data_IF_112062310711
#
_entry.id   IF_112062310711
#
_cell.length_a   1.000
_cell.length_b   1.000
_cell.length_c   1.000
_cell.angle_alpha   90.00
_cell.angle_beta   90.00
_cell.angle_gamma   90.00
#
_symmetry.space_group_name_H-M   'P 1'
#
loop_
_entity.id
_entity.type
_entity.pdbx_description
1 polymer ?
#
# COMPACT_ATOMS: atom_id res chain seq x y z
N UNK A 1 26.10 -17.77 29.83
CA UNK A 1 25.85 -16.84 28.78
C UNK A 1 24.14 -17.09 28.71
N UNK A 2 23.70 -16.21 29.01
CA UNK A 2 22.08 -15.95 28.81
C UNK A 2 22.23 -14.45 29.30
N UNK A 3 20.70 -13.80 28.23
CA UNK A 3 20.40 -12.36 27.78
C UNK A 3 20.39 -11.88 28.94
N UNK A 4 20.67 -10.54 29.39
CA UNK A 4 19.75 -9.65 30.17
C UNK A 4 18.73 -8.69 29.08
N UNK A 5 17.30 -9.41 29.46
CA UNK A 5 15.96 -8.74 28.88
C UNK A 5 15.51 -7.38 29.68
N UNK A 6 15.52 -6.38 29.13
CA UNK A 6 15.21 -5.41 29.63
C UNK A 6 13.58 -4.85 29.63
N UNK A 7 12.82 -4.65 30.86
CA UNK A 7 11.90 -4.68 31.43
C UNK A 7 10.79 -3.56 30.44
N UNK A 8 10.01 -4.08 29.83
CA UNK A 8 9.26 -3.45 29.32
C UNK A 8 8.23 -2.62 30.49
N UNK A 9 7.48 -1.76 29.96
CA UNK A 9 6.73 -0.75 31.06
C UNK A 9 5.44 -1.44 31.33
N UNK A 10 5.65 -1.60 32.68
CA UNK A 10 4.07 -2.10 33.12
C UNK A 10 3.13 -0.91 33.15
N UNK A 11 2.30 -0.43 32.73
CA UNK A 11 0.33 0.54 33.74
C UNK A 11 -0.19 -0.28 34.03
N UNK A 12 -0.08 0.84 35.22
CA UNK A 12 -0.78 0.28 36.61
C UNK A 12 -2.45 0.57 36.33
N UNK A 13 -3.22 -0.14 36.13
CA UNK A 13 -4.79 -0.22 35.72
C UNK A 13 -5.56 0.16 36.84
N UNK A 14 -4.97 0.95 38.24
CA UNK A 14 -5.70 0.71 39.84
C UNK A 14 -6.30 2.34 39.34
N UNK A 15 -6.04 2.97 38.61
CA UNK A 15 -6.60 5.01 39.01
C UNK A 15 -6.86 5.27 37.92
N UNK A 16 -7.63 3.96 36.86
CA UNK A 16 -8.36 4.60 35.73
C UNK A 16 -9.87 5.30 35.96
N UNK A 17 -10.49 6.42 35.65
CA UNK A 17 -11.95 6.95 35.19
C UNK A 17 -13.01 5.76 35.27
N UNK A 18 -13.73 5.13 36.27
CA UNK A 18 -14.43 4.02 36.12
C UNK A 18 -15.82 4.87 34.87
N UNK A 19 -16.28 5.75 35.01
CA UNK A 19 -17.20 5.97 34.38
C UNK A 19 -17.56 6.68 32.74
N UNK A 20 -16.24 6.05 31.70
CA UNK A 20 -16.52 5.94 30.66
C UNK A 20 -17.38 4.76 30.28
N UNK A 21 -18.69 5.07 29.49
CA UNK A 21 -19.00 3.93 28.40
C UNK A 21 -18.22 3.55 27.05
N UNK A 22 -17.77 3.08 27.57
CA UNK A 22 -16.83 1.79 26.19
C UNK A 22 -17.69 1.35 25.57
N UNK A 23 -18.45 1.92 23.94
CA UNK A 23 -18.69 1.09 23.13
C UNK A 23 -17.40 0.50 22.74
N UNK A 24 -17.84 -0.77 22.65
CA UNK A 24 -16.60 -1.88 21.80
C UNK A 24 -16.12 -1.32 20.71
N UNK A 25 -15.27 -0.36 20.58
CA UNK A 25 -14.77 -0.10 19.80
C UNK A 25 -14.13 -0.97 18.90
N UNK A 26 -14.44 -1.20 17.52
CA UNK A 26 -14.53 -2.10 16.63
C UNK A 26 -13.22 -2.37 16.46
N UNK A 27 -12.07 -3.47 16.18
CA UNK A 27 -11.29 -3.84 15.89
C UNK A 27 -10.08 -3.00 14.98
N UNK A 28 -9.75 -1.96 15.15
CA UNK A 28 -8.67 -1.08 14.25
C UNK A 28 -7.19 -1.90 14.20
N UNK A 29 -7.34 -3.02 13.08
CA UNK A 29 -5.99 -3.98 12.58
C UNK A 29 -5.69 -2.70 11.26
N UNK A 30 -5.10 -1.78 11.84
CA UNK A 30 -4.17 -1.02 10.94
C UNK A 30 -3.36 -1.65 10.16
N UNK A 31 -4.00 -2.31 8.96
CA UNK A 31 -2.93 -3.08 8.35
C UNK A 31 -2.35 -2.68 7.32
N UNK A 32 -0.93 -2.61 7.24
CA UNK A 32 -0.01 -1.74 6.40
C UNK A 32 0.39 -2.69 5.21
N UNK A 33 0.93 -2.16 4.33
CA UNK A 33 2.17 -2.66 3.57
C UNK A 33 3.56 -2.05 3.49
N UNK A 34 4.23 -3.23 3.67
CA UNK A 34 5.98 -2.38 3.54
C UNK A 34 6.60 -2.95 2.25
N UNK A 35 6.63 -1.79 1.70
CA UNK A 35 7.19 -2.02 0.14
C UNK A 35 8.92 -1.87 0.39
N UNK A 36 9.71 -2.69 0.12
CA UNK A 36 10.94 -2.87 0.04
C UNK A 36 11.67 -2.55 -1.14
N UNK A 37 12.52 -2.18 -1.23
CA UNK A 37 13.22 -1.42 -2.30
C UNK A 37 14.81 -1.16 -2.08
N UNK A 38 15.72 -1.31 -3.22
CA UNK A 38 16.93 -1.63 -3.02
C UNK A 38 17.49 -0.06 -2.56
N UNK A 39 16.24 0.97 -2.18
CA UNK A 39 16.38 2.63 -1.57
C UNK A 39 15.99 2.46 -0.32
N UNK A 40 15.60 1.14 0.12
CA UNK A 40 15.03 1.53 1.76
C UNK A 40 13.70 1.24 1.57
N UNK A 41 12.82 1.51 3.15
CA UNK A 41 11.27 0.62 2.83
C UNK A 41 10.33 2.11 3.33
N UNK A 42 9.02 1.72 2.45
CA UNK A 42 7.74 2.58 2.89
C UNK A 42 7.33 1.60 3.17
N UNK A 43 6.07 2.63 4.23
CA UNK A 43 5.28 1.81 4.92
C UNK A 43 4.10 2.77 4.53
N UNK A 44 3.06 1.69 3.65
CA UNK A 44 1.53 2.22 3.46
C UNK A 44 0.46 2.31 4.25
N UNK A 45 -0.28 3.14 4.97
CA UNK A 45 -1.31 2.70 5.22
C UNK A 45 -2.69 3.27 4.05
N UNK A 46 -3.55 2.12 4.35
CA UNK A 46 -4.64 2.11 3.31
C UNK A 46 -6.30 2.66 3.57
N UNK A 47 -6.82 2.77 2.80
CA UNK A 47 -8.17 3.64 3.12
C UNK A 47 -9.04 2.89 2.66
N UNK A 48 -9.63 1.46 3.31
CA UNK A 48 -10.33 0.79 2.90
C UNK A 48 -12.11 1.35 3.28
N UNK A 49 -12.45 1.95 3.71
CA UNK A 49 -13.53 3.11 3.60
C UNK A 49 -13.83 3.62 2.55
N UNK A 50 -12.73 3.91 1.74
CA UNK A 50 -12.92 5.24 1.36
C UNK A 50 -13.23 3.99 -0.69
N UNK A 51 -11.51 3.14 -0.58
CA UNK A 51 -11.49 2.52 -1.71
C UNK A 51 -11.08 0.74 -1.24
N UNK A 52 -12.23 0.07 -1.02
CA UNK A 52 -12.76 -1.05 -0.75
C UNK A 52 -11.90 -1.91 -1.68
N UNK A 53 -12.03 -2.29 -2.93
CA UNK A 53 -11.90 -3.18 -4.36
C UNK A 53 -9.94 -2.63 -4.38
N UNK A 54 -10.05 -1.49 -4.32
CA UNK A 54 -8.60 -1.14 -4.69
C UNK A 54 -7.63 -2.16 -3.62
N UNK A 55 -8.24 -1.20 -2.23
CA UNK A 55 -7.51 -2.05 -1.21
C UNK A 55 -7.17 -3.36 -1.25
N UNK A 56 -8.09 -4.16 -1.41
CA UNK A 56 -8.50 -5.55 -1.98
C UNK A 56 -7.42 -6.37 -2.66
N UNK A 57 -7.77 -5.48 -4.11
CA UNK A 57 -6.89 -6.18 -5.29
C UNK A 57 -5.36 -5.55 -4.95
N UNK A 58 -4.78 -4.36 -4.19
CA UNK A 58 -3.52 -4.27 -3.73
C UNK A 58 -3.12 -5.35 -2.56
N UNK A 59 -3.80 -5.67 -1.82
CA UNK A 59 -3.31 -6.96 -0.83
C UNK A 59 -3.56 -8.22 -1.78
N UNK A 60 -4.13 -8.23 -2.13
CA UNK A 60 -4.10 -9.55 -2.97
C UNK A 60 -3.05 -9.63 -4.19
N UNK A 61 -2.51 -8.84 -4.79
CA UNK A 61 -1.07 -8.78 -5.39
C UNK A 61 -0.41 -8.75 -4.82
N UNK A 62 -0.09 -7.95 -3.57
CA UNK A 62 1.18 -8.26 -2.08
C UNK A 62 1.48 -9.62 -1.82
N UNK A 63 0.12 -10.13 -1.49
CA UNK A 63 0.42 -11.54 -0.89
C UNK A 63 0.61 -13.08 -2.18
N UNK A 64 0.17 -12.66 -2.87
CA UNK A 64 0.72 -13.15 -4.33
C UNK A 64 2.16 -13.14 -4.96
N UNK A 65 3.11 -12.34 -3.91
CA UNK A 65 3.83 -11.81 -4.36
C UNK A 65 4.48 -11.37 -5.91
N UNK A 66 3.46 -10.54 -6.42
CA UNK A 66 2.78 -10.07 -7.92
C UNK A 66 4.11 -9.05 -7.84
N UNK A 67 4.47 -8.16 -7.09
CA UNK A 67 5.10 -7.16 -7.01
C UNK A 67 6.79 -7.28 -7.04
N UNK A 68 6.85 -8.55 -6.28
CA UNK A 68 8.07 -8.85 -6.26
C UNK A 68 8.94 -8.82 -7.66
N UNK A 69 10.28 -8.00 -7.78
CA UNK A 69 10.93 -7.77 -8.59
C UNK A 69 10.49 -6.95 -9.76
N UNK A 70 9.13 -6.26 -9.63
CA UNK A 70 8.92 -5.21 -10.05
C UNK A 70 9.83 -4.20 -9.80
N UNK A 71 9.86 -2.88 -10.51
CA UNK A 71 10.67 -1.75 -10.75
C UNK A 71 9.75 -0.25 -10.62
N UNK A 72 9.92 0.74 -10.25
CA UNK A 72 9.91 2.30 -10.47
C UNK A 72 10.18 2.35 -11.82
N UNK A 73 9.66 1.94 -12.84
CA UNK A 73 10.03 2.27 -14.45
C UNK A 73 9.79 3.65 -15.02
N UNK A 74 9.07 4.61 -13.93
CA UNK A 74 8.64 6.49 -14.36
C UNK A 74 8.69 6.52 -12.96
N UNK A 75 9.87 7.80 -13.14
CA UNK A 75 10.05 8.88 -11.91
C UNK A 75 10.12 10.48 -12.10
N UNK A 76 9.31 10.84 -11.90
CA UNK A 76 9.21 12.51 -12.35
C UNK A 76 9.66 12.99 -10.81
N UNK A 77 10.91 14.29 -11.26
CA UNK A 77 11.49 14.42 -9.76
C UNK A 77 10.19 15.60 -9.06
N UNK A 78 9.64 15.93 -8.17
CA UNK A 78 8.50 16.63 -7.59
C UNK A 78 7.09 16.08 -8.36
N UNK A 79 6.66 15.44 -8.32
CA UNK A 79 5.53 14.75 -9.33
C UNK A 79 5.28 13.35 -8.51
N UNK A 80 5.72 12.51 -9.10
CA UNK A 80 5.51 10.87 -8.71
C UNK A 80 6.58 9.95 -9.15
N UNK A 81 7.22 8.73 -8.26
CA UNK A 81 7.10 7.43 -8.99
C UNK A 81 6.17 6.53 -9.07
N UNK A 82 6.13 5.62 -10.20
CA UNK A 82 4.96 4.50 -10.69
C UNK A 82 6.16 3.14 -10.84
N UNK A 83 5.31 2.40 -10.42
CA UNK A 83 5.56 1.03 -10.24
C UNK A 83 4.28 0.37 -10.53
N UNK A 84 4.72 -1.02 -9.69
CA UNK A 84 3.68 -1.67 -10.03
C UNK A 84 3.53 -3.05 -11.81
N UNK A 85 4.52 -2.46 -12.47
CA UNK A 85 4.11 -2.96 -13.51
C UNK A 85 4.92 -4.87 -13.86
N UNK A 86 4.46 -6.14 -14.27
CA UNK A 86 5.10 -7.17 -13.93
C UNK A 86 6.22 -6.95 -15.39
N UNK A 87 6.23 -6.06 -16.27
CA UNK A 87 7.40 -6.29 -17.43
C UNK A 87 8.54 -5.77 -17.07
N UNK A 88 8.18 -5.18 -16.00
CA UNK A 88 9.88 -4.74 -15.30
C UNK A 88 10.90 -5.75 -14.78
N UNK A 89 10.38 -6.86 -14.68
CA UNK A 89 10.81 -7.72 -13.93
C UNK A 89 11.86 -8.44 -15.48
N UNK A 90 11.44 -8.01 -16.36
CA UNK A 90 12.17 -8.77 -17.42
C UNK A 90 13.29 -7.69 -18.01
N UNK A 91 14.37 -7.17 -17.94
CA UNK A 91 15.09 -6.01 -18.94
C UNK A 91 14.81 -6.33 -20.28
N UNK A 92 14.46 -7.06 -21.08
CA UNK A 92 13.95 -7.38 -22.50
C UNK A 92 13.06 -6.54 -23.09
N UNK A 93 11.77 -6.65 -22.18
CA UNK A 93 10.73 -5.94 -22.10
C UNK A 93 10.59 -4.32 -21.59
N UNK A 94 11.91 -3.64 -21.63
CA UNK A 94 12.00 -2.30 -21.44
C UNK A 94 11.07 -1.26 -22.45
N UNK A 95 10.43 -1.82 -23.17
CA UNK A 95 10.17 -1.01 -24.56
C UNK A 95 8.91 -0.88 -24.33
N UNK A 96 8.20 -2.28 -23.28
CA UNK A 96 7.19 -1.96 -23.19
C UNK A 96 6.58 -1.81 -21.52
N UNK A 97 7.56 -1.30 -21.10
CA UNK A 97 7.20 -1.14 -19.34
C UNK A 97 6.05 0.56 -19.59
N UNK A 98 5.35 -0.11 -18.46
CA UNK A 98 3.71 0.88 -18.50
C UNK A 98 2.65 0.36 -18.78
N UNK A 99 2.95 -0.72 -19.63
CA UNK A 99 1.69 -1.41 -20.13
C UNK A 99 1.48 -2.48 -19.69
N UNK A 100 2.04 -2.96 -18.86
CA UNK A 100 1.91 -4.48 -18.11
C UNK A 100 0.80 -4.48 -16.84
N UNK A 101 -0.24 -5.83 -16.97
CA UNK A 101 -0.82 -5.91 -16.19
C UNK A 101 -1.29 -7.38 -15.24
N UNK A 102 -2.05 -7.55 -14.10
CA UNK A 102 -2.38 -8.61 -13.75
C UNK A 102 -3.13 -9.46 -14.62
N UNK A 103 -3.82 -8.88 -15.68
CA UNK A 103 -4.79 -10.19 -16.04
C UNK A 103 -6.09 -9.55 -16.54
N UNK A 104 -6.26 -8.68 -15.46
CA UNK A 104 -7.70 -8.41 -15.19
C UNK A 104 -7.92 -6.67 -14.56
N UNK A 105 -8.56 -5.87 -14.67
CA UNK A 105 -9.01 -4.88 -14.37
C UNK A 105 -9.60 -4.78 -13.15
N UNK A 106 -9.65 -4.08 -12.50
CA UNK A 106 -10.33 -3.13 -11.46
C UNK A 106 -11.17 -1.77 -11.64
N UNK A 107 -12.54 -1.49 -11.07
CA UNK A 107 -13.41 -0.58 -11.46
C UNK A 107 -12.73 0.85 -10.70
N UNK A 108 -13.05 1.78 -11.27
CA UNK A 108 -12.90 2.79 -10.49
C UNK A 108 -13.47 3.40 -9.26
N UNK A 109 -12.88 3.39 -8.38
CA UNK A 109 -13.19 4.00 -6.68
C UNK A 109 -12.75 5.36 -6.58
N UNK A 110 -13.35 6.51 -7.06
CA UNK A 110 -13.44 7.79 -6.48
C UNK A 110 -13.30 8.21 -5.45
N UNK A 111 -12.82 9.04 -4.87
CA UNK A 111 -12.67 9.45 -3.57
C UNK A 111 -12.23 10.80 -3.98
N UNK A 112 -12.73 11.85 -2.75
CA UNK A 112 -12.56 13.11 -2.28
C UNK A 112 -11.11 13.46 -2.16
N UNK A 113 -10.26 12.79 -1.39
CA UNK A 113 -9.08 12.23 -0.55
C UNK A 113 -7.93 13.27 -1.74
N UNK A 114 -7.41 14.24 -1.21
CA UNK A 114 -6.58 14.71 -2.64
C UNK A 114 -5.15 14.02 -2.60
N UNK A 115 -4.49 13.61 -3.44
CA UNK A 115 -3.22 13.49 -3.91
C UNK A 115 -2.14 14.16 -3.74
N UNK A 116 -2.00 14.30 -2.56
CA UNK A 116 -0.41 15.17 -1.57
C UNK A 116 0.62 14.09 -1.78
N UNK A 117 1.57 14.61 -1.47
CA UNK A 117 2.96 13.83 -1.52
C UNK A 117 2.99 12.27 -0.60
N UNK A 118 2.83 11.67 -1.18
CA UNK A 118 3.66 9.98 -0.28
C UNK A 118 1.79 9.41 -0.12
N UNK A 119 0.76 10.19 -0.96
CA UNK A 119 -0.21 9.31 -1.18
C UNK A 119 -0.37 8.24 -2.24
N UNK A 120 -0.42 6.72 -1.44
CA UNK A 120 -0.35 6.00 -2.80
C UNK A 120 -2.19 6.22 -3.50
N UNK A 121 -1.73 5.53 -5.12
CA UNK A 121 -2.68 5.78 -6.41
C UNK A 121 -2.41 4.55 -7.11
N UNK A 122 -3.41 4.06 -7.56
CA UNK A 122 -3.91 3.18 -8.62
C UNK A 122 -3.41 4.11 -10.08
N UNK A 123 -2.59 3.57 -10.68
CA UNK A 123 -2.27 3.88 -12.33
C UNK A 123 -3.62 3.30 -13.09
N UNK A 124 -4.07 4.35 -14.06
CA UNK A 124 -5.12 4.13 -15.12
C UNK A 124 -4.82 4.57 -15.93
N UNK A 125 -5.31 3.91 -17.45
CA UNK A 125 -5.38 4.58 -18.67
C UNK A 125 -6.50 5.80 -18.75
N UNK A 126 -6.85 6.14 -19.74
CA UNK A 126 -7.85 7.28 -20.35
C UNK A 126 -8.92 6.37 -20.00
N UNK A 127 -9.52 5.05 -19.67
CA UNK A 127 -10.52 4.54 -19.02
C UNK A 127 -10.68 4.58 -17.57
N UNK A 128 -11.83 4.61 -16.87
CA UNK A 128 -11.65 4.59 -15.43
C UNK A 128 -11.38 3.62 -15.15
N UNK A 129 -12.27 2.47 -15.10
CA UNK A 129 -11.84 1.12 -14.97
C UNK A 129 -10.44 0.13 -15.76
N UNK A 130 -9.62 0.95 -16.11
CA UNK A 130 -8.69 0.25 -16.48
C UNK A 130 -7.47 0.31 -15.56
N UNK A 131 -8.02 0.72 -14.35
CA UNK A 131 -6.77 0.59 -13.39
C UNK A 131 -6.47 -1.49 -12.99
N UNK A 132 -5.37 -1.87 -12.85
CA UNK A 132 -4.74 -3.21 -12.78
C UNK A 132 -3.64 -3.25 -11.67
N UNK A 133 -2.92 -3.43 -11.96
CA UNK A 133 -1.73 -3.48 -10.70
C UNK A 133 -0.67 -2.28 -10.54
N UNK A 134 -0.35 -1.18 -11.57
CA UNK A 134 0.50 -0.31 -11.80
C UNK A 134 -0.06 0.73 -10.85
N UNK A 135 1.08 1.20 -9.73
CA UNK A 135 0.66 2.27 -8.64
C UNK A 135 1.86 3.68 -9.05
N UNK A 136 1.17 4.79 -8.09
CA UNK A 136 2.23 5.98 -7.69
C UNK A 136 2.02 6.40 -6.86
N UNK A 137 3.47 7.10 -6.42
CA UNK A 137 3.35 7.58 -4.97
C UNK A 137 4.14 9.03 -4.64
#
# INVERSE_FOLDING_TARGET
MTASSEPFLRFDLANWPTNASFSPMSEVNDEVAVISTGKGEMVVEFWPETTPKTVENFKKLANDAFYDGTCFHRVVKGFMIQGGDPLTKDPSEEDRWGTGDPGYKVEAEFSDRPHNKGVLSMARSSDPDSAGSQFFI
#
